data_IF_081374687276
#
_entry.id   IF_081374687276
#
_cell.length_a   1.000
_cell.length_b   1.000
_cell.length_c   1.000
_cell.angle_alpha   90.00
_cell.angle_beta   90.00
_cell.angle_gamma   90.00
#
_symmetry.space_group_name_H-M   'P 1'
#
loop_
_entity.id
_entity.type
_entity.pdbx_description
1 polymer ?
#
# COMPACT_ATOMS: atom_id res chain seq x y z
N UNK A 1 14.36 83.39 -32.98
CA UNK A 1 13.05 83.89 -32.82
C UNK A 1 11.92 82.55 -33.00
N UNK A 2 11.05 82.60 -32.31
CA UNK A 2 10.32 81.07 -32.58
C UNK A 2 10.50 79.75 -31.78
N UNK A 3 10.33 78.86 -31.17
CA UNK A 3 8.51 79.44 -30.76
C UNK A 3 8.94 77.73 -29.60
N UNK A 4 7.75 78.60 -28.69
CA UNK A 4 7.34 78.17 -26.97
C UNK A 4 7.14 76.52 -27.42
N UNK A 5 6.77 76.15 -26.63
CA UNK A 5 5.59 75.56 -25.60
C UNK A 5 5.97 74.38 -24.50
N UNK A 6 5.65 74.05 -23.59
CA UNK A 6 4.36 74.52 -22.54
C UNK A 6 4.46 73.37 -21.50
N UNK A 7 4.61 73.31 -20.18
CA UNK A 7 4.10 71.90 -18.78
C UNK A 7 2.70 72.33 -18.86
N UNK A 8 2.34 71.06 -18.92
CA UNK A 8 0.93 71.46 -18.56
C UNK A 8 0.63 69.64 -17.53
N UNK A 9 0.32 70.34 -16.23
CA UNK A 9 -0.23 69.74 -15.12
C UNK A 9 -1.02 68.39 -15.68
N UNK A 10 -1.46 67.38 -15.31
CA UNK A 10 -1.99 66.16 -15.20
C UNK A 10 -2.49 65.41 -13.78
N UNK A 11 -3.39 65.72 -13.28
CA UNK A 11 -4.35 65.19 -12.22
C UNK A 11 -4.36 63.51 -12.22
N UNK A 12 -4.24 63.02 -10.93
CA UNK A 12 -4.45 61.23 -11.18
C UNK A 12 -5.66 61.15 -10.38
N UNK A 13 -6.35 60.85 -10.47
CA UNK A 13 -7.41 59.57 -9.68
C UNK A 13 -8.16 58.86 -10.08
N UNK A 14 -7.79 57.58 -9.14
CA UNK A 14 -8.66 56.92 -8.90
C UNK A 14 -8.21 55.43 -9.44
N UNK A 15 -7.79 54.15 -8.79
CA UNK A 15 -8.59 53.26 -8.76
C UNK A 15 -8.07 52.57 -7.04
N UNK A 16 -9.46 52.21 -6.86
CA UNK A 16 -9.76 51.27 -5.61
C UNK A 16 -9.34 49.84 -5.21
N UNK A 17 -8.61 49.51 -4.17
CA UNK A 17 -8.14 48.16 -3.73
C UNK A 17 -9.74 46.96 -3.99
N UNK A 18 -8.82 46.12 -4.54
CA UNK A 18 -9.77 44.79 -4.46
C UNK A 18 -9.15 43.72 -3.53
N UNK A 19 -9.79 43.53 -2.95
CA UNK A 19 -9.29 42.43 -1.94
C UNK A 19 -9.64 41.37 -2.30
N UNK A 20 -9.16 40.07 -2.89
CA UNK A 20 -9.42 38.89 -3.25
C UNK A 20 -9.17 38.33 -1.93
N UNK A 21 -10.42 37.80 -1.22
CA UNK A 21 -10.83 36.88 -0.06
C UNK A 21 -10.29 35.59 -0.63
N UNK A 22 -9.58 35.00 0.20
CA UNK A 22 -8.41 33.37 -0.17
C UNK A 22 -10.16 32.85 0.42
N UNK A 23 -10.75 32.26 0.21
CA UNK A 23 -11.71 31.05 0.14
C UNK A 23 -10.30 29.78 0.31
N UNK A 24 -10.40 29.69 1.89
CA UNK A 24 -9.67 28.59 2.26
C UNK A 24 -10.09 26.70 1.96
N UNK A 25 -10.05 26.20 1.13
CA UNK A 25 -10.88 25.11 1.26
C UNK A 25 -9.91 24.08 2.86
N UNK A 26 -11.01 23.27 2.65
CA UNK A 26 -11.16 22.38 4.05
C UNK A 26 -9.57 20.95 3.18
N UNK A 27 -8.40 21.37 3.47
CA UNK A 27 -7.95 19.57 2.83
C UNK A 27 -8.58 18.39 3.57
N UNK A 28 -9.13 17.68 2.54
CA UNK A 28 -10.03 16.51 3.01
C UNK A 28 -9.02 15.35 2.95
N UNK A 29 -8.50 15.00 3.83
CA UNK A 29 -7.72 13.87 3.90
C UNK A 29 -7.96 12.58 3.20
N UNK A 30 -6.56 12.38 2.40
CA UNK A 30 -6.41 11.31 1.67
C UNK A 30 -6.48 10.01 2.33
N UNK A 31 -7.41 8.97 2.05
CA UNK A 31 -7.51 7.94 2.88
C UNK A 31 -6.93 6.57 1.95
N UNK A 32 -5.48 6.73 1.29
CA UNK A 32 -4.50 5.73 1.36
C UNK A 32 -4.52 4.95 2.19
N UNK A 33 -4.61 3.82 2.07
CA UNK A 33 -3.99 2.65 3.15
C UNK A 33 -2.84 2.35 2.58
N UNK A 34 -2.17 2.18 3.73
CA UNK A 34 -0.55 2.47 3.75
C UNK A 34 0.08 1.14 3.47
N UNK A 35 0.74 0.67 2.06
CA UNK A 35 1.45 -0.29 1.42
C UNK A 35 1.95 -0.99 2.73
N UNK A 36 2.29 -1.07 4.16
CA UNK A 36 3.21 -1.72 5.35
C UNK A 36 1.61 -2.44 6.13
N UNK A 37 0.37 -1.64 6.09
CA UNK A 37 -0.96 -2.75 6.52
C UNK A 37 -0.97 -3.71 5.50
N UNK A 38 -0.65 -3.76 4.13
CA UNK A 38 -1.14 -5.04 3.31
C UNK A 38 0.13 -6.19 3.23
N UNK A 39 1.33 -5.85 3.45
CA UNK A 39 1.88 -7.16 3.76
C UNK A 39 1.53 -7.59 5.39
N UNK A 40 1.23 -7.25 5.98
CA UNK A 40 1.00 -7.85 7.10
C UNK A 40 -0.18 -8.63 7.31
N UNK A 41 -1.50 -8.16 6.61
CA UNK A 41 -2.80 -8.79 6.77
C UNK A 41 -2.48 -10.37 5.71
N UNK A 42 -1.21 -10.55 4.73
CA UNK A 42 -1.28 -11.39 3.98
C UNK A 42 0.17 -12.46 5.04
N UNK A 43 0.93 -12.19 6.01
CA UNK A 43 1.72 -12.83 6.85
C UNK A 43 0.25 -13.62 8.25
N UNK A 44 -0.56 -12.51 8.14
CA UNK A 44 -1.61 -13.24 9.60
C UNK A 44 -2.45 -14.85 8.73
N UNK A 45 -2.66 -14.37 7.44
CA UNK A 45 -3.40 -15.44 6.86
C UNK A 45 -3.25 -17.21 7.33
N UNK A 46 -1.98 -17.41 7.65
CA UNK A 46 -1.53 -18.90 7.98
C UNK A 46 -1.88 -19.42 9.35
N UNK A 47 -2.65 -18.98 9.54
CA UNK A 47 -3.61 -19.39 11.36
C UNK A 47 -4.74 -19.04 11.53
N UNK A 48 -6.14 -19.09 11.49
CA UNK A 48 -6.69 -18.36 11.97
C UNK A 48 -7.04 -19.22 13.70
N UNK A 49 -6.65 -18.17 15.05
CA UNK A 49 -6.68 -18.69 16.23
C UNK A 49 -4.95 -18.11 16.95
N UNK A 50 -4.04 -17.97 16.12
CA UNK A 50 -3.10 -17.16 16.78
C UNK A 50 -2.45 -17.05 16.12
N UNK A 51 -2.57 -15.30 17.32
CA UNK A 51 -1.78 -13.92 16.76
C UNK A 51 -0.21 -14.43 17.37
N UNK A 52 0.54 -15.47 16.96
CA UNK A 52 1.78 -15.86 17.03
C UNK A 52 2.56 -14.80 16.90
N UNK A 53 3.49 -14.26 18.13
CA UNK A 53 4.71 -13.49 17.70
C UNK A 53 5.10 -13.40 16.40
N UNK A 54 5.39 -14.62 15.86
CA UNK A 54 5.93 -14.81 14.84
C UNK A 54 5.04 -14.25 13.02
N UNK A 55 3.69 -14.16 13.21
CA UNK A 55 3.29 -13.32 12.79
C UNK A 55 3.23 -12.19 12.70
N UNK A 56 3.52 -11.38 13.34
CA UNK A 56 4.10 -10.39 13.59
C UNK A 56 5.15 -9.47 13.15
N UNK A 57 6.09 -10.63 13.57
CA UNK A 57 7.54 -10.16 13.06
C UNK A 57 8.00 -9.96 11.68
N UNK A 58 6.94 -10.62 11.13
CA UNK A 58 7.15 -11.37 8.98
C UNK A 58 6.38 -9.84 9.21
N UNK A 59 5.19 -9.37 9.59
CA UNK A 59 4.90 -8.20 9.02
C UNK A 59 5.38 -7.42 9.17
N UNK A 60 6.12 -6.61 9.91
CA UNK A 60 7.01 -5.43 10.36
C UNK A 60 8.02 -5.64 9.12
N UNK A 61 8.77 -7.08 9.43
CA UNK A 61 9.86 -6.73 8.54
C UNK A 61 9.54 -6.78 6.94
N UNK A 62 8.31 -7.19 6.35
CA UNK A 62 7.55 -6.94 5.27
C UNK A 62 7.47 -5.40 5.03
N UNK A 63 7.05 -4.77 5.93
CA UNK A 63 6.95 -3.19 6.26
C UNK A 63 8.16 -2.77 5.59
N UNK A 64 9.31 -3.13 6.82
CA UNK A 64 10.64 -2.38 6.67
C UNK A 64 11.55 -2.66 5.48
N UNK A 65 11.12 -3.99 4.64
CA UNK A 65 11.73 -4.16 3.27
C UNK A 65 10.94 -4.09 2.25
N UNK A 66 9.53 -3.02 2.32
CA UNK A 66 8.84 -2.55 1.32
C UNK A 66 9.92 -0.95 1.20
N UNK A 67 10.74 -1.12 0.03
CA UNK A 67 11.14 -0.09 -0.15
C UNK A 67 10.56 1.70 -0.13
N UNK A 68 9.31 1.78 -0.27
CA UNK A 68 8.20 2.64 0.74
C UNK A 68 8.34 2.80 1.64
N UNK A 69 8.98 2.42 2.81
CA UNK A 69 9.72 2.82 4.07
C UNK A 69 11.01 3.67 4.06
N UNK A 70 11.78 3.52 3.18
CA UNK A 70 12.77 4.28 2.79
C UNK A 70 12.71 5.23 2.09
N UNK A 71 11.47 6.55 1.71
CA UNK A 71 11.10 7.24 1.27
C UNK A 71 9.89 8.15 1.59
N UNK A 72 9.23 7.54 2.61
CA UNK A 72 8.37 7.75 3.33
C UNK A 72 8.35 9.22 4.12
N UNK A 73 8.31 10.80 3.71
CA UNK A 73 8.50 11.46 4.90
C UNK A 73 8.10 10.33 6.66
N UNK A 74 8.97 10.61 7.75
CA UNK A 74 9.44 10.03 8.88
C UNK A 74 7.94 9.89 9.54
N UNK A 75 6.79 10.79 9.67
CA UNK A 75 5.71 11.12 10.60
C UNK A 75 4.52 9.60 9.25
N UNK A 76 4.66 9.93 8.02
CA UNK A 76 3.78 8.80 7.16
C UNK A 76 4.45 7.56 7.68
N UNK A 77 5.42 7.53 7.64
CA UNK A 77 6.04 5.98 7.75
C UNK A 77 5.42 5.79 9.28
N UNK A 78 5.47 6.64 10.23
CA UNK A 78 4.84 5.92 11.55
C UNK A 78 3.60 5.73 12.06
N UNK A 79 2.90 6.57 11.17
CA UNK A 79 1.04 6.39 10.92
C UNK A 79 0.68 5.10 10.49
N UNK A 80 1.81 4.82 9.37
CA UNK A 80 1.29 4.10 8.09
C UNK A 80 1.58 2.16 9.24
N UNK A 81 2.73 2.69 9.56
CA UNK A 81 2.98 0.92 10.79
C UNK A 81 1.87 1.00 11.75
N UNK A 82 1.00 1.71 12.26
CA UNK A 82 0.35 1.90 13.57
C UNK A 82 -1.04 1.60 13.15
N UNK A 83 -1.32 2.53 11.94
CA UNK A 83 -2.20 1.65 11.38
C UNK A 83 -2.44 0.52 11.04
N UNK A 84 -1.53 0.14 9.94
CA UNK A 84 -1.15 -1.34 9.65
C UNK A 84 -1.51 -2.65 11.47
N UNK A 85 -0.64 -2.03 12.20
CA UNK A 85 -0.78 -2.70 13.18
C UNK A 85 -2.13 -3.08 14.12
N UNK A 86 -2.46 -1.60 13.81
CA UNK A 86 -3.92 -1.38 14.21
C UNK A 86 -4.68 -2.56 13.69
N UNK A 87 -4.87 -2.52 12.00
CA UNK A 87 -5.78 -3.43 11.56
C UNK A 87 -5.65 -4.87 12.03
N UNK A 88 -3.83 -5.53 11.61
CA UNK A 88 -3.47 -6.75 11.90
C UNK A 88 -3.93 -7.05 13.30
N UNK A 89 -3.88 -6.35 14.12
CA UNK A 89 -4.53 -6.89 15.65
C UNK A 89 -6.43 -6.74 15.75
N UNK A 90 -6.59 -6.26 14.68
CA UNK A 90 -8.33 -5.75 14.73
C UNK A 90 -8.69 -4.62 16.03
N UNK A 91 -8.04 -3.93 16.25
CA UNK A 91 -7.83 -2.89 17.26
C UNK A 91 -7.94 -3.09 18.90
N UNK A 92 -7.75 -4.71 19.02
CA UNK A 92 -7.89 -5.14 20.77
C UNK A 92 -6.80 -4.81 21.53
N UNK A 93 -5.54 -4.08 21.15
CA UNK A 93 -4.44 -4.31 22.11
C UNK A 93 -4.24 -2.54 22.11
N UNK A 94 -2.93 -2.73 23.22
CA UNK A 94 -2.48 -1.15 23.40
C UNK A 94 -1.24 -1.52 22.29
N UNK A 95 -0.97 -0.31 21.12
CA UNK A 95 -0.29 0.12 20.28
C UNK A 95 0.99 1.00 20.69
N UNK A 96 2.38 0.94 20.66
CA UNK A 96 2.86 1.75 21.21
C UNK A 96 4.14 1.88 19.97
N UNK A 97 4.76 2.63 18.92
CA UNK A 97 5.78 3.01 18.37
C UNK A 97 6.46 4.06 18.51
N UNK A 98 7.98 4.12 19.05
CA UNK A 98 8.57 4.84 19.51
C UNK A 98 9.75 4.69 18.52
N UNK A 99 10.65 6.32 18.23
CA UNK A 99 12.08 6.26 18.11
C UNK A 99 12.79 6.34 19.72
N UNK A 100 14.04 5.58 19.37
CA UNK A 100 14.87 5.13 20.62
C UNK A 100 16.70 5.31 20.22
N UNK A 101 16.50 5.97 19.12
CA UNK A 101 18.45 6.06 18.37
C UNK A 101 18.09 6.44 17.46
N UNK A 102 18.93 7.28 17.11
CA UNK A 102 19.16 7.65 15.55
C UNK A 102 20.98 7.50 15.04
N UNK A 103 21.46 7.05 13.92
CA UNK A 103 22.65 7.62 13.55
C UNK A 103 22.45 8.62 12.21
N UNK A 104 23.59 9.28 12.24
CA UNK A 104 23.69 10.46 10.87
C UNK A 104 24.16 9.42 9.48
N UNK A 105 24.53 10.26 8.64
CA UNK A 105 24.67 10.08 7.46
C UNK A 105 26.36 9.56 7.26
N UNK A 106 26.69 9.03 7.97
CA UNK A 106 28.28 8.24 8.48
C UNK A 106 27.89 7.04 9.14
N UNK A 107 26.72 6.75 9.80
CA UNK A 107 26.40 5.54 10.44
C UNK A 107 26.56 5.86 12.23
N UNK A 108 27.49 7.06 12.68
CA UNK A 108 27.55 6.80 13.54
C UNK A 108 26.34 7.51 14.58
N UNK A 109 26.69 7.13 15.65
CA UNK A 109 25.20 7.42 16.89
C UNK A 109 24.93 8.70 17.10
N UNK A 110 24.03 9.72 16.62
CA UNK A 110 23.88 10.97 16.97
C UNK A 110 22.56 11.08 17.69
N UNK A 111 22.22 10.37 17.96
CA UNK A 111 20.84 10.77 19.72
C UNK A 111 20.47 9.34 20.25
N UNK A 112 20.34 9.22 21.52
CA UNK A 112 19.71 8.34 22.48
C UNK A 112 18.49 9.03 22.69
N UNK A 113 17.20 8.21 22.93
CA UNK A 113 16.20 8.49 23.21
C UNK A 113 15.98 7.80 24.64
N UNK A 114 16.37 8.40 26.04
CA UNK A 114 16.12 7.65 27.11
C UNK A 114 14.44 7.55 27.19
N UNK A 115 14.05 6.47 28.09
CA UNK A 115 12.29 6.26 28.35
C UNK A 115 12.60 5.47 29.75
N UNK A 116 11.09 5.70 30.31
CA UNK A 116 11.01 4.56 31.43
C UNK A 116 9.36 4.17 31.34
N UNK A 117 9.54 2.78 31.28
CA UNK A 117 8.46 2.29 31.05
C UNK A 117 7.60 1.43 32.31
N UNK A 118 6.68 0.87 32.30
CA UNK A 118 6.37 0.38 33.14
C UNK A 118 4.60 -0.21 33.26
N UNK A 119 4.76 -1.10 31.47
CA UNK A 119 3.80 -1.38 30.66
C UNK A 119 3.60 -2.81 31.38
N UNK A 120 2.29 -3.71 31.49
CA UNK A 120 2.00 -5.04 31.41
C UNK A 120 1.55 -5.89 30.42
N UNK A 121 1.28 -6.88 30.66
CA UNK A 121 0.83 -7.90 29.72
C UNK A 121 1.50 -7.68 27.82
N UNK A 122 2.65 -7.28 27.97
CA UNK A 122 3.35 -7.04 27.12
C UNK A 122 3.30 -8.65 26.14
N UNK A 123 2.58 -8.63 24.97
CA UNK A 123 2.46 -9.57 23.89
C UNK A 123 3.33 -9.80 22.79
N UNK A 124 4.12 -8.52 22.35
CA UNK A 124 4.73 -8.41 21.37
C UNK A 124 6.05 -6.95 21.20
N UNK A 125 7.11 -7.13 21.47
CA UNK A 125 8.17 -6.27 21.09
C UNK A 125 8.93 -6.83 19.92
N UNK A 126 8.99 -5.82 19.09
CA UNK A 126 10.43 -5.56 18.43
C UNK A 126 11.01 -3.85 17.67
N UNK A 127 11.91 -4.14 17.55
CA UNK A 127 13.09 -2.84 16.29
C UNK A 127 12.79 -3.04 15.33
N UNK A 128 12.77 -1.35 14.45
CA UNK A 128 12.46 -1.21 13.17
C UNK A 128 13.97 -0.19 12.54
N UNK A 129 14.34 -0.07 11.81
CA UNK A 129 15.24 0.37 11.09
C UNK A 129 13.96 1.56 9.94
N UNK A 130 14.46 2.79 9.99
CA UNK A 130 13.58 3.91 9.22
C UNK A 130 15.14 4.26 8.78
N UNK A 131 15.38 4.09 7.33
CA UNK A 131 16.43 4.58 6.70
C UNK A 131 15.63 5.59 5.62
N UNK A 132 15.89 7.20 6.24
CA UNK A 132 15.78 8.55 4.91
C UNK A 132 16.64 8.80 4.31
N UNK A 133 16.34 8.20 2.90
CA UNK A 133 17.01 8.36 1.88
C UNK A 133 17.33 9.82 1.17
N UNK A 134 16.86 10.66 2.02
CA UNK A 134 16.90 12.02 1.59
C UNK A 134 18.33 12.97 2.90
N UNK A 135 17.92 11.93 3.88
CA UNK A 135 19.15 12.69 5.14
C UNK A 135 20.01 11.58 5.50
N UNK A 136 19.79 10.76 5.28
CA UNK A 136 21.10 9.43 5.25
C UNK A 136 20.54 9.45 6.65
N UNK A 137 20.11 9.64 7.37
CA UNK A 137 19.71 9.79 8.66
C UNK A 137 19.00 8.25 8.94
N UNK A 138 19.45 7.54 9.69
CA UNK A 138 19.08 5.85 10.54
C UNK A 138 18.22 6.19 10.89
N UNK A 139 17.03 5.98 11.82
CA UNK A 139 16.41 5.54 12.95
C UNK A 139 15.97 4.76 13.13
N UNK A 140 16.14 4.28 14.63
CA UNK A 140 14.77 2.90 15.42
C UNK A 140 14.23 3.33 16.02
N UNK A 141 13.40 2.65 15.29
CA UNK A 141 12.14 2.59 16.02
C UNK A 141 11.86 1.38 16.86
N UNK A 142 11.37 1.49 18.24
CA UNK A 142 10.22 0.38 18.84
C UNK A 142 8.92 0.66 18.84
N UNK A 143 8.45 -0.76 18.86
CA UNK A 143 7.28 -1.02 18.35
C UNK A 143 7.00 -2.14 19.85
N UNK A 144 5.93 -1.69 20.62
CA UNK A 144 5.31 -2.74 21.71
C UNK A 144 3.73 -2.75 21.04
N UNK A 145 3.24 -4.29 21.86
CA UNK A 145 1.95 -4.28 21.31
C UNK A 145 1.70 -5.13 22.93
N UNK A 146 0.42 -4.84 23.54
CA UNK A 146 0.04 -5.51 25.01
C UNK A 146 -1.23 -5.08 25.39
N UNK A 147 -1.50 -5.61 25.86
CA UNK A 147 -3.61 -5.59 26.41
C UNK A 147 -3.46 -5.25 27.64
N UNK A 148 -2.36 -5.21 28.72
CA UNK A 148 -2.70 -4.37 30.28
C UNK A 148 -2.39 -2.96 30.02
N UNK A 149 -2.54 -2.29 31.23
CA UNK A 149 -2.65 -0.95 31.60
C UNK A 149 -1.02 -0.57 32.16
N UNK A 150 -0.61 0.30 32.46
CA UNK A 150 0.78 0.89 32.96
C UNK A 150 0.95 2.47 32.03
N UNK A 151 2.90 2.68 32.37
CA UNK A 151 2.61 4.47 31.97
C UNK A 151 4.36 4.10 31.24
N UNK A 152 4.16 4.93 30.31
CA UNK A 152 5.29 5.21 29.39
C UNK A 152 5.91 6.79 29.80
N UNK A 153 6.93 7.16 29.98
CA UNK A 153 7.61 8.54 30.32
C UNK A 153 8.73 8.14 28.86
N UNK A 154 8.35 9.42 27.65
CA UNK A 154 9.57 9.57 27.10
C UNK A 154 10.38 10.65 27.45
N UNK A 155 11.64 10.51 26.93
CA UNK A 155 12.60 11.68 27.89
C UNK A 155 13.17 12.67 26.46
N UNK A 156 12.78 11.80 25.37
CA UNK A 156 13.06 12.64 24.38
C UNK A 156 11.85 13.49 23.48
N UNK A 157 11.88 13.86 22.15
CA UNK A 157 10.67 14.63 22.02
C UNK A 157 9.87 14.36 21.48
N UNK A 158 8.82 15.12 22.26
CA UNK A 158 6.67 14.77 21.90
C UNK A 158 5.94 14.54 20.73
N UNK A 159 6.66 15.05 18.90
CA UNK A 159 6.14 14.66 18.01
C UNK A 159 5.72 12.99 17.50
N UNK A 160 4.65 13.57 16.37
CA UNK A 160 4.17 12.47 15.48
C UNK A 160 5.40 11.60 14.92
N UNK A 161 6.74 12.32 14.22
CA UNK A 161 7.55 11.82 13.81
C UNK A 161 8.55 10.78 14.95
N UNK A 162 8.01 10.95 16.16
CA UNK A 162 8.85 9.96 17.60
C UNK A 162 8.35 9.21 17.96
N UNK A 163 6.96 9.11 18.22
CA UNK A 163 5.78 8.22 18.30
C UNK A 163 4.55 8.31 18.12
N UNK A 164 3.84 7.32 18.65
CA UNK A 164 2.51 7.18 17.88
C UNK A 164 1.89 6.16 19.19
N UNK A 165 0.26 6.12 19.27
CA UNK A 165 -0.12 5.48 19.91
C UNK A 165 -1.59 4.69 19.23
N UNK A 166 -1.95 4.02 19.91
CA UNK A 166 -2.82 3.31 19.39
C UNK A 166 -3.66 2.83 21.11
N UNK A 167 -4.65 2.63 21.16
CA UNK A 167 -5.69 1.94 22.40
C UNK A 167 -6.12 2.59 23.16
N UNK A 168 -6.22 2.07 24.42
CA UNK A 168 -6.72 3.33 25.93
C UNK A 168 -5.97 3.61 26.33
N UNK A 169 -5.43 5.25 26.19
CA UNK A 169 -4.64 5.70 26.68
C UNK A 169 -4.67 7.59 27.32
N UNK A 170 -4.33 8.11 28.11
CA UNK A 170 -4.00 9.48 28.58
C UNK A 170 -2.85 9.76 28.37
N UNK A 171 -2.61 11.12 28.11
CA UNK A 171 -0.85 11.72 28.32
C UNK A 171 -1.18 13.48 29.16
N UNK A 172 -0.16 13.30 29.66
CA UNK A 172 -0.03 14.13 30.73
C UNK A 172 1.63 14.54 30.16
N UNK A 173 2.06 15.83 29.79
CA UNK A 173 3.42 15.79 28.95
C UNK A 173 4.01 14.71 28.20
N UNK A 174 5.24 14.36 29.18
CA UNK A 174 6.30 13.24 27.95
C UNK A 174 5.76 12.30 29.08
N UNK A 175 4.89 11.83 29.60
CA UNK A 175 4.21 11.14 30.40
C UNK A 175 2.76 10.29 29.61
N UNK A 176 2.70 8.93 29.25
CA UNK A 176 1.30 8.31 28.43
C UNK A 176 0.88 6.94 29.64
N UNK A 177 -0.14 7.16 29.97
CA UNK A 177 -0.67 6.18 31.06
C UNK A 177 -1.62 5.46 29.65
N UNK A 178 -1.52 4.24 30.01
CA UNK A 178 -2.42 3.33 29.27
C UNK A 178 -3.30 2.35 29.85
N UNK A 179 -4.58 2.32 29.80
CA UNK A 179 -5.80 1.40 30.58
C UNK A 179 -5.93 -0.29 29.69
N UNK A 180 -5.99 -0.86 30.62
CA UNK A 180 -6.16 -2.51 29.95
C UNK A 180 -7.53 -2.27 28.96
N UNK A 181 -6.43 -2.85 27.62
CA UNK A 181 -7.72 -3.43 26.86
C UNK A 181 -8.58 -4.30 26.72
N UNK A 182 -10.11 -4.45 26.05
CA UNK A 182 -10.73 -5.63 26.11
C UNK A 182 -11.15 -6.93 26.42
N UNK A 183 -9.37 -7.48 26.22
CA UNK A 183 -8.93 -8.57 25.94
C UNK A 183 -8.71 -9.15 27.72
N UNK A 184 -8.11 -7.79 28.72
CA UNK A 184 -7.92 -8.49 30.21
C UNK A 184 -9.50 -7.85 30.97
N UNK A 185 -10.36 -7.39 30.42
CA UNK A 185 -11.66 -7.20 30.85
C UNK A 185 -12.06 -8.90 30.95
N UNK A 186 -11.91 -9.51 32.20
CA UNK A 186 -12.33 -10.59 32.76
C UNK A 186 -13.68 -10.04 32.95
N UNK A 187 -14.68 -10.77 32.16
CA UNK A 187 -16.59 -10.87 32.66
C UNK A 187 -16.24 -11.74 33.22
N UNK A 188 -16.28 -11.22 34.65
CA UNK A 188 -16.80 -12.40 35.98
C UNK A 188 -18.14 -13.07 35.42
N UNK A 189 -18.51 -14.38 34.88
CA UNK A 189 -19.35 -15.18 33.99
C UNK A 189 -19.12 -15.88 33.18
N UNK A 190 -18.55 -15.98 32.09
CA UNK A 190 -18.69 -16.04 30.95
C UNK A 190 -17.68 -17.23 30.59
N UNK A 191 -18.27 -18.82 30.65
CA UNK A 191 -17.51 -19.89 30.20
C UNK A 191 -16.38 -19.54 28.76
N UNK A 192 -15.14 -20.15 28.98
CA UNK A 192 -14.59 -20.07 27.69
C UNK A 192 -14.61 -20.96 26.39
N UNK A 193 -14.72 -20.35 24.90
CA UNK A 193 -15.32 -20.57 23.67
C UNK A 193 -14.44 -21.93 23.14
N UNK A 194 -14.78 -23.20 23.68
CA UNK A 194 -14.24 -24.13 22.95
C UNK A 194 -15.73 -24.71 22.04
N UNK A 195 -16.67 -24.36 21.60
CA UNK A 195 -17.84 -25.13 21.03
C UNK A 195 -18.24 -24.35 20.32
N UNK A 196 -18.41 -24.92 18.21
CA UNK A 196 -19.31 -23.55 17.42
C UNK A 196 -20.65 -23.97 17.70
N UNK A 197 -21.31 -22.28 17.99
CA UNK A 197 -22.85 -22.51 17.99
C UNK A 197 -23.35 -22.14 16.31
N UNK A 198 -24.27 -22.42 15.85
CA UNK A 198 -24.73 -22.02 14.10
C UNK A 198 -25.31 -20.56 14.68
N UNK A 199 -25.48 -19.97 13.52
CA UNK A 199 -26.61 -18.92 13.02
C UNK A 199 -26.99 -18.09 13.65
N UNK A 200 -26.25 -16.83 13.61
CA UNK A 200 -27.27 -15.38 13.17
C UNK A 200 -26.80 -14.77 12.29
N UNK A 201 -27.85 -13.84 11.33
CA UNK A 201 -27.26 -12.79 10.57
C UNK A 201 -27.70 -11.77 10.88
N UNK A 202 -26.04 -11.18 10.61
CA UNK A 202 -26.38 -9.91 11.21
C UNK A 202 -26.55 -9.08 9.64
N UNK A 203 -27.96 -7.85 9.76
CA UNK A 203 -27.60 -6.84 8.97
C UNK A 203 -26.81 -6.18 8.63
N UNK A 204 -26.81 -5.77 7.57
CA UNK A 204 -25.28 -4.99 7.12
C UNK A 204 -25.72 -2.86 7.04
N UNK A 205 -24.54 -2.65 8.16
CA UNK A 205 -24.43 -1.27 7.83
C UNK A 205 -24.03 -0.56 6.78
N UNK A 206 -24.52 0.57 6.17
CA UNK A 206 -24.31 1.15 5.17
C UNK A 206 -23.12 1.33 4.54
N UNK A 207 -22.90 0.92 3.30
CA UNK A 207 -21.46 1.25 2.58
C UNK A 207 -21.58 2.66 2.13
N UNK A 208 -20.44 3.79 2.49
CA UNK A 208 -19.89 4.85 2.03
C UNK A 208 -19.92 4.71 0.63
N UNK A 209 -21.03 5.84 -0.35
CA UNK A 209 -21.15 5.88 -1.56
C UNK A 209 -19.64 5.76 -2.23
N UNK A 210 -19.31 4.76 -3.29
CA UNK A 210 -18.41 5.54 -4.71
C UNK A 210 -19.09 6.32 -5.10
N UNK A 211 -17.28 7.33 -5.34
CA UNK A 211 -17.25 8.43 -6.88
C UNK A 211 -18.26 7.65 -7.86
N UNK A 212 -19.38 8.09 -7.95
CA UNK A 212 -19.85 7.60 -9.30
C UNK A 212 -19.42 7.81 -11.11
N UNK A 213 -20.08 6.79 -11.65
CA UNK A 213 -19.40 6.97 -13.20
C UNK A 213 -19.84 8.90 -13.66
N UNK A 214 -18.89 9.46 -14.03
CA UNK A 214 -19.07 10.33 -15.39
C UNK A 214 -20.00 9.98 -16.33
N UNK A 215 -21.37 10.79 -16.75
CA UNK A 215 -21.63 10.59 -17.48
C UNK A 215 -21.88 10.70 -19.30
N UNK A 216 -21.04 9.81 -20.10
CA UNK A 216 -20.70 10.26 -21.16
C UNK A 216 -19.58 9.53 -22.29
N UNK A 217 -19.81 7.87 -22.10
CA UNK A 217 -19.62 8.10 -23.67
C UNK A 217 -20.08 6.61 -24.14
N UNK A 218 -20.69 6.69 -25.08
CA UNK A 218 -21.74 5.69 -25.84
C UNK A 218 -20.69 4.55 -26.22
N UNK A 219 -21.23 2.79 -25.67
CA UNK A 219 -21.09 1.68 -26.51
C UNK A 219 -21.27 2.15 -28.14
N UNK A 220 -20.50 1.34 -28.78
CA UNK A 220 -20.58 1.63 -30.39
C UNK A 220 -20.47 0.50 -30.74
N UNK A 221 -20.65 -0.61 -31.26
CA UNK A 221 -20.46 -0.62 -32.64
C UNK A 221 -19.21 -2.33 -32.39
N UNK A 222 -19.74 -3.57 -32.20
CA UNK A 222 -18.81 -5.28 -32.81
C UNK A 222 -18.60 -4.45 -34.09
N UNK A 223 -17.23 -4.75 -34.53
CA UNK A 223 -17.00 -5.03 -35.55
C UNK A 223 -16.36 -6.48 -36.01
N UNK A 224 -16.59 -6.83 -37.33
CA UNK A 224 -15.73 -8.14 -37.86
C UNK A 224 -14.57 -8.16 -37.87
N UNK A 225 -13.71 -9.07 -37.57
CA UNK A 225 -12.34 -9.80 -37.67
C UNK A 225 -11.74 -9.71 -38.98
N UNK A 226 -10.34 -9.28 -39.15
CA UNK A 226 -9.83 -10.55 -40.21
C UNK A 226 -8.37 -10.36 -39.35
N UNK A 227 -7.88 -11.68 -39.40
CA UNK A 227 -6.82 -12.32 -39.11
C UNK A 227 -5.61 -12.40 -38.63
N UNK A 228 -4.96 -12.83 -37.71
CA UNK A 228 -4.09 -13.45 -36.78
C UNK A 228 -2.58 -12.61 -36.57
N UNK A 229 -2.59 -11.25 -36.13
CA UNK A 229 -1.05 -11.19 -35.70
C UNK A 229 -1.61 -10.42 -34.24
N UNK A 230 -2.76 -10.23 -34.02
CA UNK A 230 -3.50 -10.06 -32.28
C UNK A 230 -3.01 -10.52 -31.12
N UNK A 231 -3.50 -12.03 -31.44
CA UNK A 231 -3.03 -13.21 -30.19
C UNK A 231 -2.21 -13.38 -29.26
N UNK A 232 -1.79 -13.71 -28.06
CA UNK A 232 -0.81 -13.58 -27.28
C UNK A 232 -0.57 -15.83 -28.12
N UNK A 233 0.48 -15.77 -27.86
CA UNK A 233 0.85 -17.37 -27.87
C UNK A 233 0.03 -17.75 -26.79
N UNK A 234 -0.60 -18.77 -27.00
CA UNK A 234 -1.07 -20.05 -26.09
C UNK A 234 -0.56 -20.87 -25.87
N UNK A 235 -0.91 -21.45 -24.64
CA UNK A 235 -0.57 -22.98 -24.66
C UNK A 235 1.47 -22.96 -23.97
N UNK A 236 1.94 -22.26 -24.99
CA UNK A 236 3.15 -22.14 -24.96
C UNK A 236 3.66 -21.43 -23.31
N UNK A 237 4.77 -21.30 -22.61
CA UNK A 237 5.52 -20.25 -21.66
C UNK A 237 6.07 -19.46 -22.53
N UNK A 238 5.99 -18.45 -21.86
CA UNK A 238 6.45 -16.84 -22.71
C UNK A 238 7.18 -16.29 -21.30
N UNK A 239 7.91 -15.03 -21.68
CA UNK A 239 8.20 -14.14 -21.26
C UNK A 239 7.57 -12.63 -21.18
N UNK A 240 6.37 -12.37 -20.06
CA UNK A 240 6.19 -10.65 -20.37
C UNK A 240 7.68 -10.04 -19.76
N UNK A 241 8.25 -9.40 -20.92
CA UNK A 241 9.09 -8.21 -20.60
C UNK A 241 8.77 -6.67 -20.82
N UNK A 242 9.34 -6.41 -20.26
CA UNK A 242 9.24 -4.66 -20.25
C UNK A 242 9.89 -3.90 -21.21
N UNK A 243 10.40 -3.09 -21.95
CA UNK A 243 11.30 -2.17 -22.60
C UNK A 243 12.67 -2.37 -21.77
N UNK A 244 12.81 -2.84 -20.53
CA UNK A 244 13.96 -2.61 -20.30
C UNK A 244 14.90 -4.34 -19.80
N UNK A 245 14.02 -5.16 -20.90
CA UNK A 245 14.50 -6.60 -20.92
C UNK A 245 13.98 -7.29 -19.31
N UNK A 246 13.13 -6.63 -18.56
CA UNK A 246 12.56 -7.38 -17.42
C UNK A 246 11.93 -8.17 -17.52
N UNK A 247 11.58 -9.58 -17.03
CA UNK A 247 10.55 -10.56 -16.73
C UNK A 247 9.67 -9.83 -16.08
N UNK A 248 8.34 -10.24 -15.98
CA UNK A 248 7.40 -10.46 -15.04
C UNK A 248 7.52 -11.65 -13.87
N UNK A 249 8.03 -11.44 -12.90
CA UNK A 249 8.75 -12.73 -11.61
C UNK A 249 7.46 -12.95 -10.69
N UNK A 250 6.89 -14.17 -10.64
CA UNK A 250 6.43 -13.92 -9.25
C UNK A 250 7.49 -14.64 -8.06
N UNK A 251 7.72 -13.49 -7.06
CA UNK A 251 8.31 -13.94 -5.58
C UNK A 251 8.42 -15.57 -5.12
N UNK A 252 7.29 -16.48 -5.40
CA UNK A 252 6.69 -17.65 -4.85
C UNK A 252 5.42 -17.98 -5.56
N UNK A 253 5.78 -19.30 -5.41
CA UNK A 253 4.19 -20.28 -5.63
C UNK A 253 3.25 -20.24 -4.50
N UNK A 254 3.20 -19.39 -3.53
CA UNK A 254 2.67 -19.27 -2.42
C UNK A 254 1.10 -17.86 -2.83
N UNK A 255 -0.07 -18.30 -2.24
CA UNK A 255 -1.21 -17.25 -2.85
C UNK A 255 -0.70 -16.14 -2.42
N UNK A 256 -0.88 -14.89 -2.34
CA UNK A 256 -0.61 -13.45 -2.19
C UNK A 256 0.77 -13.05 -2.75
N UNK A 257 1.59 -14.02 -3.20
CA UNK A 257 3.06 -14.00 -3.72
C UNK A 257 3.39 -12.66 -4.84
N UNK A 258 3.90 -11.57 -4.47
CA UNK A 258 3.69 -10.56 -5.54
C UNK A 258 4.55 -11.15 -6.69
N UNK A 259 4.32 -10.27 -7.61
CA UNK A 259 4.98 -10.35 -8.79
C UNK A 259 5.77 -8.84 -9.44
N UNK A 260 7.04 -9.15 -9.52
CA UNK A 260 8.15 -8.23 -9.67
C UNK A 260 8.70 -8.43 -11.02
N UNK A 261 9.74 -7.20 -11.59
CA UNK A 261 10.36 -6.79 -12.35
C UNK A 261 11.86 -7.56 -12.11
N UNK A 262 11.86 -8.63 -12.71
CA UNK A 262 13.32 -9.39 -12.52
C UNK A 262 13.95 -9.98 -13.92
N UNK A 263 15.31 -10.76 -13.68
CA UNK A 263 15.65 -11.11 -14.61
C UNK A 263 15.04 -12.20 -14.96
N UNK A 264 14.93 -12.48 -16.42
CA UNK A 264 13.99 -13.94 -17.03
C UNK A 264 15.00 -14.78 -17.02
N UNK A 265 14.38 -16.10 -16.59
CA UNK A 265 15.39 -17.64 -16.88
C UNK A 265 14.85 -18.80 -15.73
N UNK A 266 14.36 -18.33 -14.76
CA UNK A 266 13.64 -19.73 -14.13
C UNK A 266 12.47 -19.62 -14.42
N UNK A 267 11.64 -21.19 -14.12
CA UNK A 267 10.16 -21.28 -13.63
C UNK A 267 9.19 -19.84 -13.53
N UNK A 268 9.54 -19.09 -12.43
CA UNK A 268 8.96 -18.28 -12.08
C UNK A 268 8.55 -16.71 -12.68
N UNK A 269 9.18 -17.11 -13.91
CA UNK A 269 9.29 -15.91 -14.67
C UNK A 269 8.88 -16.26 -16.22
N UNK A 270 8.06 -17.49 -16.36
CA UNK A 270 7.46 -18.02 -17.58
C UNK A 270 5.89 -17.88 -17.19
N UNK A 271 5.33 -17.55 -18.04
CA UNK A 271 3.74 -17.08 -17.83
C UNK A 271 3.03 -18.38 -19.13
N UNK A 272 2.16 -19.10 -19.11
CA UNK A 272 1.29 -19.47 -19.97
C UNK A 272 0.16 -19.32 -20.44
N UNK A 273 -0.35 -18.32 -21.17
CA UNK A 273 -1.74 -17.95 -21.93
C UNK A 273 -2.50 -19.14 -22.21
N UNK A 274 -3.68 -19.50 -21.15
CA UNK A 274 -5.05 -20.44 -21.77
C UNK A 274 -6.27 -19.63 -21.66
N UNK A 275 -6.39 -19.82 -22.74
CA UNK A 275 -8.03 -19.28 -23.26
C UNK A 275 -9.40 -19.48 -21.63
N UNK A 276 -9.91 -18.36 -21.68
CA UNK A 276 -10.74 -18.40 -20.28
C UNK A 276 -12.13 -17.73 -20.87
N UNK A 277 -12.49 -17.78 -22.00
CA UNK A 277 -13.76 -17.23 -22.73
C UNK A 277 -13.88 -15.97 -23.12
N UNK A 278 -14.46 -15.59 -24.21
CA UNK A 278 -14.74 -14.22 -24.15
C UNK A 278 -13.28 -12.97 -24.51
N UNK A 279 -12.33 -13.75 -24.96
CA UNK A 279 -10.79 -12.93 -25.52
C UNK A 279 -10.57 -12.66 -24.23
N UNK A 280 -10.58 -13.33 -23.40
CA UNK A 280 -9.77 -12.94 -21.95
C UNK A 280 -8.83 -14.85 -21.54
N UNK A 281 -8.03 -14.51 -20.80
CA UNK A 281 -6.91 -15.62 -20.82
C UNK A 281 -6.60 -15.59 -19.15
N UNK A 282 -6.27 -16.77 -19.00
CA UNK A 282 -5.94 -17.14 -18.02
C UNK A 282 -4.77 -17.33 -17.52
N UNK A 283 -3.39 -16.90 -17.05
CA UNK A 283 -2.17 -16.70 -17.21
C UNK A 283 -1.24 -17.11 -16.10
N UNK A 284 -1.10 -18.50 -16.55
CA UNK A 284 -0.21 -19.02 -15.18
C UNK A 284 1.17 -18.84 -15.52
N UNK A 285 1.55 -19.11 -13.81
CA UNK A 285 3.52 -19.14 -13.60
C UNK A 285 3.58 -20.16 -13.64
N UNK A 286 4.93 -20.34 -14.73
CA UNK A 286 5.80 -21.66 -14.50
C UNK A 286 5.82 -22.14 -12.92
N UNK A 287 5.47 -21.77 -12.10
CA UNK A 287 5.48 -21.94 -10.74
C UNK A 287 3.73 -22.85 -10.34
N UNK A 288 2.90 -22.95 -11.00
CA UNK A 288 1.21 -22.84 -10.61
C UNK A 288 0.76 -22.39 -10.66
N UNK A 289 0.85 -21.25 -10.04
CA UNK A 289 -0.77 -20.23 -9.98
C UNK A 289 -0.39 -19.40 -10.56
N UNK A 290 -1.83 -18.28 -10.64
CA UNK A 290 -2.17 -17.55 -11.98
C UNK A 290 -2.12 -16.49 -11.52
N UNK A 291 -1.55 -15.43 -12.66
CA UNK A 291 -1.40 -13.73 -12.39
C UNK A 291 -2.87 -13.57 -11.91
N UNK A 292 -3.03 -12.64 -10.32
CA UNK A 292 -4.41 -12.01 -9.64
C UNK A 292 -4.11 -10.58 -9.65
N UNK A 293 -4.88 -10.12 -10.22
CA UNK A 293 -5.24 -8.48 -9.42
C UNK A 293 -5.47 -8.43 -8.06
N UNK A 294 -4.81 -8.36 -6.95
CA UNK A 294 -5.29 -7.93 -5.78
C UNK A 294 -6.17 -6.83 -5.70
N UNK A 295 -7.76 -6.81 -5.74
CA UNK A 295 -8.29 -5.48 -5.79
C UNK A 295 -8.03 -4.29 -4.74
N UNK A 296 -7.61 -4.85 -3.22
CA UNK A 296 -7.58 -4.20 -2.68
C UNK A 296 -6.18 -3.36 -2.43
N UNK A 297 -5.22 -3.75 -3.37
CA UNK A 297 -4.04 -2.64 -3.16
C UNK A 297 -2.96 -2.35 -4.38
N UNK A 298 -4.34 -3.19 -6.09
CA UNK A 298 -3.68 -3.07 -6.93
C UNK A 298 -2.36 -3.74 -7.37
N UNK A 299 -1.84 -4.13 -6.57
CA UNK A 299 -0.81 -5.30 -7.04
C UNK A 299 -0.71 -6.19 -7.96
N UNK A 300 0.15 -6.67 -8.84
CA UNK A 300 -0.11 -7.85 -9.16
C UNK A 300 0.41 -8.59 -8.51
N UNK A 301 -0.40 -9.88 -7.66
CA UNK A 301 -0.07 -10.98 -7.17
C UNK A 301 -0.35 -12.55 -7.98
N UNK A 302 0.21 -13.82 -7.25
CA UNK A 302 -0.26 -15.00 -7.40
C UNK A 302 -1.40 -15.58 -6.64
N UNK A 303 -1.90 -16.28 -7.40
CA UNK A 303 -3.12 -17.38 -6.47
C UNK A 303 -3.79 -18.44 -7.41
N UNK A 304 -4.00 -18.75 -6.81
CA UNK A 304 -4.27 -20.57 -7.33
C UNK A 304 -6.02 -20.13 -7.98
N UNK A 305 -6.23 -20.49 -9.32
CA UNK A 305 -7.28 -20.48 -10.46
C UNK A 305 -8.62 -20.45 -9.31
N UNK A 306 -9.39 -19.70 -9.41
CA UNK A 306 -10.86 -19.42 -9.40
C UNK A 306 -12.19 -19.48 -10.08
N UNK A 307 -11.37 -18.59 -11.15
CA UNK A 307 -11.90 -17.98 -12.46
C UNK A 307 -12.60 -17.06 -12.37
N UNK A 308 -12.00 -16.27 -11.01
CA UNK A 308 -12.38 -14.56 -10.96
C UNK A 308 -12.74 -14.03 -12.01
N UNK A 309 -13.01 -12.54 -12.00
CA UNK A 309 -12.54 -11.42 -13.12
C UNK A 309 -11.52 -10.86 -12.58
N UNK A 310 -11.19 -11.20 -11.73
CA UNK A 310 -9.39 -10.32 -10.81
C UNK A 310 -8.29 -11.79 -11.69
N UNK A 311 -8.70 -12.86 -12.54
CA UNK A 311 -7.98 -13.63 -12.72
C UNK A 311 -7.82 -13.67 -14.22
N UNK A 312 -8.77 -12.97 -14.94
CA UNK A 312 -9.50 -13.37 -16.34
C UNK A 312 -8.64 -11.39 -17.31
N UNK A 313 -7.29 -11.86 -17.76
CA UNK A 313 -6.78 -11.12 -18.43
C UNK A 313 -6.96 -10.65 -19.97
N UNK A 314 -7.15 -9.86 -20.56
CA UNK A 314 -6.72 -9.63 -22.10
C UNK A 314 -5.55 -9.17 -22.02
N UNK A 315 -5.37 -9.72 -23.51
CA UNK A 315 -3.90 -9.33 -23.94
C UNK A 315 -4.13 -8.16 -25.46
N UNK A 316 -4.34 -6.99 -24.77
CA UNK A 316 -4.64 -6.03 -26.74
C UNK A 316 -3.21 -5.49 -27.02
N UNK A 317 -3.30 -6.37 -28.59
CA UNK A 317 -2.07 -5.82 -29.06
C UNK A 317 -1.84 -4.61 -29.34
N UNK A 318 -0.47 -3.88 -29.35
CA UNK A 318 -0.38 -2.66 -29.26
C UNK A 318 0.91 -2.40 -30.93
N UNK A 319 1.53 -2.92 -30.63
CA UNK A 319 2.37 -3.18 -32.13
C UNK A 319 3.05 -4.58 -32.03
N UNK A 320 3.88 -5.49 -33.21
CA UNK A 320 4.97 -6.07 -33.12
C UNK A 320 4.36 -7.64 -32.19
N UNK A 321 5.46 -7.69 -31.45
CA UNK A 321 4.95 -8.58 -30.07
C UNK A 321 4.63 -7.73 -28.62
N UNK A 322 4.40 -6.41 -28.70
CA UNK A 322 3.97 -6.04 -27.52
C UNK A 322 2.30 -5.71 -27.84
N UNK A 323 2.03 -6.06 -26.42
CA UNK A 323 0.99 -5.58 -25.71
C UNK A 323 0.99 -5.12 -24.65
N UNK A 324 -0.70 -5.09 -24.34
CA UNK A 324 -1.14 -4.49 -22.82
C UNK A 324 -1.75 -5.38 -22.56
N UNK A 325 -1.29 -5.71 -21.68
CA UNK A 325 -2.31 -6.77 -20.18
C UNK A 325 -3.38 -6.46 -19.75
N UNK A 326 -4.55 -6.26 -19.62
CA UNK A 326 -5.85 -5.74 -18.75
C UNK A 326 -6.63 -6.19 -18.71
N UNK A 327 -7.28 -5.79 -17.47
CA UNK A 327 -8.15 -6.96 -16.73
C UNK A 327 -10.03 -6.44 -16.79
N UNK A 328 -9.81 -4.94 -17.06
CA UNK A 328 -10.92 -3.81 -17.58
C UNK A 328 -10.23 -3.22 -18.69
N UNK A 329 -11.37 -2.37 -19.22
CA UNK A 329 -10.67 -1.48 -20.44
C UNK A 329 -10.12 -0.04 -19.53
N UNK A 330 -10.02 0.12 -17.74
CA UNK A 330 -9.30 1.04 -17.10
C UNK A 330 -8.22 0.51 -16.56
N UNK A 331 -8.32 -0.54 -16.33
CA UNK A 331 -7.19 -1.72 -15.49
C UNK A 331 -5.97 -2.18 -16.11
N UNK A 332 -4.71 -1.72 -16.42
CA UNK A 332 -3.20 -2.18 -16.89
C UNK A 332 -2.59 -3.06 -16.05
N UNK A 333 -1.70 -4.15 -16.51
CA UNK A 333 -0.46 -4.67 -15.99
C UNK A 333 0.46 -3.61 -15.85
N UNK A 334 1.12 -2.97 -15.16
CA UNK A 334 1.85 -1.93 -15.05
C UNK A 334 3.62 -2.15 -14.40
N UNK A 335 4.76 -1.77 -14.82
CA UNK A 335 5.77 -1.98 -14.30
C UNK A 335 6.03 -0.26 -14.15
N UNK A 336 5.71 -0.92 -12.24
CA UNK A 336 6.47 0.41 -11.78
C UNK A 336 8.09 0.13 -11.90
N UNK A 337 9.26 1.55 -12.23
CA UNK A 337 10.45 0.90 -12.49
C UNK A 337 10.68 1.85 -10.88
N UNK A 338 9.65 2.64 -10.53
CA UNK A 338 10.58 2.97 -8.93
C UNK A 338 10.75 2.14 -7.67
N UNK A 339 9.24 1.33 -7.85
CA UNK A 339 9.30 -0.06 -6.91
C UNK A 339 9.56 -1.39 -7.55
N UNK A 340 10.12 -1.41 -8.50
CA UNK A 340 10.17 -2.64 -9.05
C UNK A 340 9.14 -3.65 -8.96
N UNK A 341 8.41 -3.42 -8.91
CA UNK A 341 7.00 -4.16 -8.43
C UNK A 341 5.36 -4.47 -9.70
N UNK A 342 4.90 -5.30 -9.93
CA UNK A 342 3.81 -4.77 -10.69
C UNK A 342 2.52 -5.17 -10.16
N UNK A 343 1.85 -4.03 -10.74
CA UNK A 343 0.45 -3.49 -10.56
C UNK A 343 -0.15 -3.61 -11.81
N UNK A 344 -1.69 -2.87 -10.90
CA UNK A 344 -2.64 -3.05 -11.98
C UNK A 344 -3.06 -1.61 -11.81
N UNK A 345 -3.02 -0.71 -12.89
CA UNK A 345 -3.22 0.85 -13.10
C UNK A 345 -3.80 1.35 -14.26
N UNK A 346 -4.43 2.60 -13.62
CA UNK A 346 -5.46 3.28 -14.98
C UNK A 346 -4.58 3.06 -15.97
N UNK A 347 -5.38 2.54 -17.33
CA UNK A 347 -4.50 2.17 -18.39
C UNK A 347 -4.40 3.67 -18.95
N UNK A 348 -3.19 4.59 -19.30
CA UNK A 348 -3.01 5.41 -20.38
C UNK A 348 -2.34 5.17 -21.84
N UNK A 349 -1.45 3.99 -21.72
CA UNK A 349 -0.74 3.40 -22.80
C UNK A 349 0.83 3.74 -22.58
N UNK A 350 1.09 4.52 -21.68
CA UNK A 350 2.50 4.70 -21.29
C UNK A 350 3.65 3.11 -21.75
N UNK A 351 4.96 3.57 -21.38
CA UNK A 351 5.93 2.02 -21.91
C UNK A 351 5.86 1.22 -20.90
N UNK A 352 5.33 1.49 -19.46
CA UNK A 352 5.27 0.97 -18.35
C UNK A 352 3.81 0.00 -18.29
N UNK A 353 3.32 0.37 -19.38
CA UNK A 353 2.02 -0.88 -19.35
C UNK A 353 2.65 -1.69 -20.78
N UNK A 354 3.54 -1.29 -21.33
CA UNK A 354 4.02 -2.25 -22.81
C UNK A 354 4.88 -3.39 -22.50
N UNK A 355 4.07 -4.65 -22.97
CA UNK A 355 4.96 -6.04 -22.63
C UNK A 355 5.28 -6.70 -23.93
N UNK A 356 6.06 -6.96 -23.70
CA UNK A 356 6.62 -7.77 -25.24
C UNK A 356 6.65 -9.47 -24.74
N UNK A 357 5.84 -10.01 -25.34
CA UNK A 357 5.68 -11.61 -25.65
C UNK A 357 6.46 -12.15 -25.99
N UNK A 358 7.81 -12.52 -25.78
CA UNK A 358 8.52 -13.33 -25.84
C UNK A 358 8.90 -15.06 -25.56
N UNK A 359 9.22 -15.20 -26.28
CA UNK A 359 8.98 -17.18 -26.19
C UNK A 359 10.95 -17.41 -25.33
#
# INVERSE_FOLDING_TARGET
MRSRSKLSTLTAVCVSALTVGALAQPALADGSVDPAQENCNAASAVAPGSYGTGSLTWCIIAAQQSGQVKKLARENFVKGLLDMLTNHTGGQYNIMIFDTKGKNAFGDPWFVHHYRENLQNVAFQTEVEYNDETSREDQTYRIWIFSGGGSFTNEGDGGWGNWAFYGLWDRSGSTVNFRPTMEDRVVPGVPNPSTPFPGDTPVTPGVPAHPGPRPGFRADTAATEPASSGRPPIGTPVFLKTANNLAAVATSAAAGSTVVAGKPGEANSRWTFTDAGGGRYRITNGLGPDLTENTGTYFANVASWKGGSTQKWEAVHVNGDTYRIRISDQDCLTYDEDYKKLGVWTCDGSKAQQWTIAR
#
